data_IF_936207524551
#
_entry.id   IF_936207524551
#
_cell.length_a   1.000
_cell.length_b   1.000
_cell.length_c   1.000
_cell.angle_alpha   90.00
_cell.angle_beta   90.00
_cell.angle_gamma   90.00
#
_symmetry.space_group_name_H-M   'P 1'
#
loop_
_entity.id
_entity.type
_entity.pdbx_description
1 polymer ?
#
# COMPACT_ATOMS: atom_id res chain seq x y z
N UNK A 1 -28.00 25.97 -56.07
CA UNK A 1 -27.33 25.29 -55.75
C UNK A 1 -26.80 25.48 -54.76
N UNK A 2 -26.73 24.16 -53.86
CA UNK A 2 -25.89 24.76 -52.70
C UNK A 2 -24.93 23.77 -52.08
N UNK A 3 -23.39 24.17 -51.95
CA UNK A 3 -22.61 23.21 -51.40
C UNK A 3 -22.80 22.67 -50.13
N UNK A 4 -22.78 21.74 -49.57
CA UNK A 4 -23.00 20.96 -48.08
C UNK A 4 -21.53 20.66 -47.88
N UNK A 5 -20.40 21.29 -47.11
CA UNK A 5 -19.19 21.10 -46.62
C UNK A 5 -19.08 20.37 -45.75
N UNK A 6 -19.51 18.88 -45.99
CA UNK A 6 -18.96 17.75 -44.82
C UNK A 6 -17.58 18.17 -44.27
N UNK A 7 -17.02 18.78 -42.63
CA UNK A 7 -16.45 18.86 -41.98
C UNK A 7 -16.36 17.53 -41.70
N UNK A 8 -14.90 16.59 -41.80
CA UNK A 8 -14.67 15.27 -41.07
C UNK A 8 -14.04 16.33 -39.97
N UNK A 9 -14.65 15.80 -38.44
CA UNK A 9 -13.58 16.27 -37.23
C UNK A 9 -12.75 14.42 -36.91
N UNK A 10 -11.32 14.56 -37.38
CA UNK A 10 -9.89 14.12 -36.90
C UNK A 10 -10.22 14.10 -35.44
N UNK A 11 -10.88 13.04 -35.09
CA UNK A 11 -10.53 12.58 -33.42
C UNK A 11 -9.08 12.37 -33.13
N UNK A 12 -8.33 13.60 -32.43
CA UNK A 12 -7.00 12.69 -32.30
C UNK A 12 -7.32 12.65 -30.54
N UNK A 13 -7.05 10.97 -30.99
CA UNK A 13 -7.26 9.70 -29.77
C UNK A 13 -5.82 10.21 -28.20
N UNK A 14 -6.26 11.00 -27.61
CA UNK A 14 -5.87 11.22 -26.48
C UNK A 14 -5.08 9.83 -25.65
N UNK A 15 -3.50 9.55 -25.81
CA UNK A 15 -3.27 8.20 -24.97
C UNK A 15 -3.30 8.95 -23.56
N UNK A 16 -4.28 8.50 -22.49
CA UNK A 16 -3.88 8.42 -21.48
C UNK A 16 -3.39 7.59 -20.61
N UNK A 17 -2.01 8.28 -20.07
CA UNK A 17 -1.28 7.01 -19.44
C UNK A 17 -1.79 7.51 -18.34
N UNK A 18 -2.61 5.99 -17.96
CA UNK A 18 -2.74 5.33 -16.61
C UNK A 18 -1.58 5.92 -15.63
N UNK A 19 -2.96 6.71 -14.74
CA UNK A 19 -1.45 6.70 -13.54
C UNK A 19 -1.36 5.44 -12.64
N UNK A 20 -0.25 4.72 -12.99
CA UNK A 20 0.08 3.75 -11.98
C UNK A 20 -0.33 3.84 -10.57
N UNK A 21 -1.49 3.92 -10.34
CA UNK A 21 -1.36 3.85 -8.51
C UNK A 21 -0.96 2.66 -8.11
N UNK A 22 0.38 3.00 -7.06
CA UNK A 22 0.84 2.14 -6.43
C UNK A 22 0.38 0.91 -5.97
N UNK A 23 0.87 -0.44 -6.24
CA UNK A 23 -0.43 -1.28 -5.84
C UNK A 23 -0.43 -1.40 -4.06
N UNK A 24 -1.24 -0.75 -3.93
CA UNK A 24 -1.89 -0.95 -1.83
C UNK A 24 -1.42 -1.83 -1.46
N UNK A 25 -0.32 -2.21 -0.90
CA UNK A 25 -0.23 -3.29 -0.26
C UNK A 25 -0.91 -2.73 0.99
N UNK A 26 -1.63 -4.14 1.35
CA UNK A 26 -2.24 -3.87 2.90
C UNK A 26 -1.49 -4.20 4.10
N UNK A 27 -1.52 -2.89 4.82
CA UNK A 27 -0.77 -2.52 5.90
C UNK A 27 -1.22 -4.14 7.00
N UNK A 28 0.19 -4.50 7.34
CA UNK A 28 0.22 -5.58 8.09
C UNK A 28 0.04 -5.26 9.93
N UNK A 29 -0.86 -5.82 10.27
CA UNK A 29 -0.84 -5.48 11.98
C UNK A 29 -0.27 -6.78 12.69
N UNK A 30 0.42 -6.75 13.50
CA UNK A 30 0.92 -7.66 14.55
C UNK A 30 0.78 -7.51 15.89
N UNK A 31 0.36 -8.76 16.18
CA UNK A 31 0.57 -8.70 17.90
C UNK A 31 1.19 -9.98 18.34
N UNK A 32 1.55 -10.14 19.63
CA UNK A 32 2.63 -11.11 20.16
C UNK A 32 1.56 -12.20 20.37
N UNK A 33 1.17 -13.01 19.78
CA UNK A 33 0.67 -14.32 19.79
C UNK A 33 -0.94 -14.03 20.37
N UNK A 34 -1.77 -13.33 20.04
CA UNK A 34 -2.75 -12.10 20.95
C UNK A 34 -2.94 -11.54 22.26
N UNK A 35 -1.37 -11.29 22.84
CA UNK A 35 -1.08 -10.19 23.87
C UNK A 35 -0.27 -8.98 23.18
N UNK A 36 -0.51 -7.86 23.40
CA UNK A 36 0.22 -6.49 23.43
C UNK A 36 1.86 -7.03 23.31
N UNK A 37 2.35 -5.90 22.56
CA UNK A 37 3.90 -6.02 22.26
C UNK A 37 3.91 -4.48 23.42
N UNK A 38 5.37 -4.38 23.85
CA UNK A 38 5.84 -3.30 24.15
C UNK A 38 6.17 -2.37 23.15
N UNK A 39 6.13 -1.03 23.60
CA UNK A 39 7.09 0.27 22.92
C UNK A 39 8.55 -0.33 22.24
N UNK A 40 9.12 -0.79 22.99
CA UNK A 40 10.49 -1.34 23.11
C UNK A 40 10.98 -2.74 21.84
N UNK A 41 9.82 -3.34 21.98
CA UNK A 41 9.56 -4.87 21.40
C UNK A 41 9.88 -4.69 20.09
N UNK A 42 10.21 -3.62 19.20
CA UNK A 42 9.93 -3.85 17.70
C UNK A 42 10.75 -4.77 16.84
N UNK A 43 11.85 -4.75 17.57
CA UNK A 43 12.50 -6.50 16.89
C UNK A 43 11.73 -7.49 17.34
N UNK A 44 11.22 -8.24 17.97
CA UNK A 44 10.27 -9.35 17.99
C UNK A 44 8.78 -8.92 17.04
N UNK A 45 7.94 -7.63 17.03
CA UNK A 45 7.01 -7.44 16.21
C UNK A 45 7.93 -7.76 14.78
N UNK A 46 8.78 -7.26 14.34
CA UNK A 46 9.62 -7.33 12.70
C UNK A 46 9.47 -8.90 12.55
N UNK A 47 9.63 -9.60 13.44
CA UNK A 47 9.99 -11.17 13.12
C UNK A 47 8.68 -11.71 13.33
N UNK A 48 7.36 -10.92 14.06
CA UNK A 48 5.98 -11.59 13.76
C UNK A 48 5.77 -11.01 12.34
N UNK A 49 5.57 -10.14 12.15
CA UNK A 49 5.47 -9.83 10.60
C UNK A 49 6.31 -10.24 9.47
N UNK A 50 7.40 -10.59 9.43
CA UNK A 50 8.33 -11.36 8.29
C UNK A 50 7.44 -12.95 8.55
N UNK A 51 7.07 -13.36 9.61
CA UNK A 51 6.76 -14.54 10.01
C UNK A 51 5.03 -14.40 9.14
N UNK A 52 4.11 -13.77 9.31
CA UNK A 52 3.02 -13.23 9.07
C UNK A 52 2.91 -12.71 7.67
N UNK A 53 3.88 -12.44 6.81
CA UNK A 53 4.06 -12.18 5.58
C UNK A 53 4.29 -13.55 4.63
N UNK A 54 4.94 -14.97 5.45
CA UNK A 54 5.93 -15.65 4.76
C UNK A 54 7.02 -15.40 3.95
N UNK A 55 7.52 -14.47 4.56
CA UNK A 55 8.57 -13.67 4.25
C UNK A 55 9.28 -12.70 4.87
N UNK A 56 9.75 -11.41 4.30
CA UNK A 56 9.94 -10.49 4.47
C UNK A 56 8.63 -9.58 4.61
N UNK A 57 8.85 -8.29 5.77
CA UNK A 57 8.01 -7.40 5.59
C UNK A 57 8.31 -5.96 5.26
N UNK A 58 7.76 -4.93 4.37
CA UNK A 58 8.18 -3.84 4.01
C UNK A 58 8.39 -2.90 5.43
N UNK A 59 9.45 -2.97 5.82
CA UNK A 59 9.65 -1.34 6.88
C UNK A 59 9.96 -0.54 6.15
N UNK A 60 9.89 0.67 6.91
CA UNK A 60 9.34 2.13 6.63
C UNK A 60 9.67 2.98 7.97
N UNK A 61 10.14 4.19 7.79
CA UNK A 61 9.97 5.24 8.49
C UNK A 61 8.58 5.58 9.21
N UNK A 62 7.65 5.04 8.73
CA UNK A 62 6.06 4.90 9.16
C UNK A 62 5.57 4.16 10.28
N UNK A 63 6.52 3.04 9.96
CA UNK A 63 6.04 1.84 10.50
C UNK A 63 6.33 2.44 12.31
N UNK A 64 4.99 1.55 13.28
CA UNK A 64 4.54 2.68 14.55
C UNK A 64 4.14 1.23 15.24
N UNK A 65 4.24 1.60 16.55
CA UNK A 65 3.26 1.19 17.72
C UNK A 65 2.06 1.76 17.97
N UNK A 66 1.01 1.17 17.92
CA UNK A 66 -0.20 1.50 18.35
C UNK A 66 -0.26 1.66 19.99
N UNK A 67 -0.20 2.65 20.64
CA UNK A 67 -0.07 2.53 21.87
C UNK A 67 -1.54 2.15 22.35
N UNK A 68 -3.03 2.67 21.50
CA UNK A 68 -4.28 2.05 22.12
C UNK A 68 -4.57 0.37 22.29
N UNK A 69 -3.91 -0.58 21.24
CA UNK A 69 -3.69 -1.81 21.24
C UNK A 69 -2.51 -2.47 21.75
N UNK A 70 -1.62 -1.90 21.73
CA UNK A 70 0.09 -2.74 22.02
C UNK A 70 0.67 -3.37 20.40
N UNK A 71 -0.30 -3.16 19.16
CA UNK A 71 -0.04 -4.10 17.93
C UNK A 71 0.92 -2.92 17.24
N UNK A 72 1.57 -3.75 16.47
CA UNK A 72 2.94 -3.02 15.46
C UNK A 72 2.09 -3.12 14.35
N UNK A 73 2.34 -1.74 13.14
CA UNK A 73 1.54 -1.45 12.25
C UNK A 73 2.52 -1.37 11.15
N UNK A 74 2.84 -2.16 10.34
CA UNK A 74 3.90 -2.26 8.80
C UNK A 74 2.90 -1.34 7.57
N UNK A 75 2.92 0.06 7.20
CA UNK A 75 2.12 0.24 6.45
C UNK A 75 2.13 0.19 4.92
N UNK A 76 3.36 -0.41 4.69
CA UNK A 76 4.10 -0.70 3.46
C UNK A 76 3.90 -2.16 3.02
N UNK A 77 3.25 -2.88 4.16
CA UNK A 77 2.99 -4.55 4.07
C UNK A 77 3.98 -5.26 3.76
N UNK A 78 3.82 -6.32 3.12
CA UNK A 78 4.56 -7.56 2.77
C UNK A 78 5.63 -6.95 1.78
N UNK A 79 6.93 -7.60 1.67
CA UNK A 79 8.07 -7.06 0.79
C UNK A 79 7.65 -7.73 -0.64
#
# INVERSE_FOLDING_TARGET
MALALSVTLAQTACVATAPSVPAVREPVRVTNGGQPFQMWEGALARKAADAACGGKVSVSIYDRFDRATGAWVYPEGCA
#
